data_IF_293770789999
#
_entry.id   IF_293770789999
#
_cell.length_a   1.000
_cell.length_b   1.000
_cell.length_c   1.000
_cell.angle_alpha   90.00
_cell.angle_beta   90.00
_cell.angle_gamma   90.00
#
_symmetry.space_group_name_H-M   'P 1'
#
loop_
_entity.id
_entity.type
_entity.pdbx_description
1 polymer ?
#
# COMPACT_ATOMS: atom_id res chain seq x y z
N UNK A 1 -3.29 0.99 2.24
CA UNK A 1 -4.24 1.59 3.30
C UNK A 1 -3.50 2.80 4.24
N UNK A 2 -2.38 3.31 4.79
CA UNK A 2 -1.45 3.84 5.08
C UNK A 2 -1.54 5.34 4.69
N UNK A 3 -1.00 5.76 3.80
CA UNK A 3 -1.07 7.29 3.47
C UNK A 3 -2.18 8.08 2.77
N UNK A 4 -2.95 7.38 2.77
CA UNK A 4 -4.22 7.25 1.81
C UNK A 4 -5.55 6.77 2.54
N UNK A 5 -5.30 6.21 3.74
CA UNK A 5 -6.69 5.76 4.77
C UNK A 5 -7.03 7.13 5.18
N UNK A 6 -8.53 6.36 5.30
CA UNK A 6 -9.58 7.44 6.06
C UNK A 6 -9.58 7.67 7.52
N UNK A 7 -8.74 8.86 8.04
CA UNK A 7 -8.20 8.94 9.41
C UNK A 7 -9.12 8.82 10.25
N UNK A 8 -10.61 8.71 10.20
CA UNK A 8 -11.96 8.96 10.84
C UNK A 8 -12.23 7.26 11.08
N UNK A 9 -11.71 6.54 10.30
CA UNK A 9 -11.92 5.23 9.75
C UNK A 9 -10.89 4.40 10.66
N UNK A 10 -9.41 4.59 10.10
CA UNK A 10 -8.34 3.99 10.78
C UNK A 10 -7.75 4.40 12.22
N UNK A 11 -8.14 5.92 12.56
CA UNK A 11 -8.13 6.49 13.79
C UNK A 11 -6.74 6.97 14.10
N UNK A 12 -5.98 6.50 12.98
CA UNK A 12 -4.50 7.03 12.63
C UNK A 12 -3.70 7.57 12.14
N UNK A 13 -3.04 8.37 12.62
CA UNK A 13 -2.63 9.57 11.48
C UNK A 13 -2.05 9.39 10.19
N UNK A 14 -2.48 9.49 8.89
CA UNK A 14 -2.06 8.96 7.47
C UNK A 14 -0.55 9.52 6.82
N UNK A 15 -0.13 10.15 7.92
CA UNK A 15 1.26 11.05 7.68
C UNK A 15 2.39 10.13 8.58
N UNK A 16 2.53 9.71 9.02
CA UNK A 16 3.73 8.88 9.76
C UNK A 16 4.73 8.17 9.83
N UNK A 17 4.17 7.34 8.08
CA UNK A 17 5.10 7.10 7.41
C UNK A 17 6.17 7.70 6.24
N UNK A 18 5.65 9.31 5.78
CA UNK A 18 6.29 9.74 5.16
C UNK A 18 6.78 10.56 6.24
N UNK A 19 7.00 11.32 7.35
CA UNK A 19 7.21 11.94 8.57
C UNK A 19 8.72 11.07 8.73
N UNK A 20 8.58 9.64 8.88
CA UNK A 20 9.77 9.11 9.43
C UNK A 20 10.74 8.31 8.33
N UNK A 21 10.17 8.98 7.19
CA UNK A 21 10.88 8.94 5.87
C UNK A 21 11.28 6.92 5.69
N UNK A 22 10.04 6.73 5.89
CA UNK A 22 10.15 5.11 5.49
C UNK A 22 9.69 4.44 4.21
N UNK A 23 11.00 3.63 3.97
CA UNK A 23 10.84 3.20 2.62
C UNK A 23 9.97 1.84 2.18
N UNK A 24 8.51 2.49 2.70
CA UNK A 24 7.22 1.87 2.37
C UNK A 24 7.57 1.33 0.43
N UNK A 25 6.55 0.43 0.07
CA UNK A 25 6.24 0.32 -1.16
C UNK A 25 5.75 1.50 -1.96
N UNK A 26 4.94 2.36 -1.15
CA UNK A 26 4.52 3.33 -1.73
C UNK A 26 5.44 4.49 -2.33
N UNK A 27 6.47 4.28 -1.22
CA UNK A 27 7.71 5.37 -1.90
C UNK A 27 8.69 4.94 -2.97
N UNK A 28 8.69 3.69 -2.96
CA UNK A 28 9.25 2.32 -4.24
C UNK A 28 8.67 3.20 -5.28
N UNK A 29 7.25 2.94 -5.27
CA UNK A 29 6.69 2.76 -6.93
C UNK A 29 6.70 4.13 -6.61
N UNK A 30 6.52 5.21 -6.15
CA UNK A 30 6.82 6.85 -6.59
C UNK A 30 8.42 6.75 -7.54
N UNK A 31 8.97 6.47 -6.84
CA UNK A 31 10.51 6.36 -7.14
C UNK A 31 10.66 5.55 -8.62
N UNK A 32 9.76 4.72 -8.87
CA UNK A 32 10.08 3.80 -10.57
C UNK A 32 9.07 4.52 -11.23
N UNK A 33 8.33 5.22 -10.81
CA UNK A 33 7.24 6.15 -12.11
C UNK A 33 7.51 7.57 -12.27
N UNK A 34 7.78 8.22 -11.49
CA UNK A 34 8.28 9.19 -11.53
C UNK A 34 9.31 10.11 -12.40
N UNK A 35 9.39 10.76 -13.15
CA UNK A 35 10.86 11.41 -13.84
C UNK A 35 11.79 12.00 -12.92
N UNK A 36 12.79 11.93 -13.23
CA UNK A 36 14.19 12.55 -12.63
C UNK A 36 13.66 13.84 -11.81
N UNK A 37 13.29 14.82 -12.63
CA UNK A 37 13.02 16.41 -12.01
C UNK A 37 12.21 15.97 -10.44
N UNK A 38 11.13 15.15 -10.25
CA UNK A 38 10.23 14.61 -9.57
C UNK A 38 10.73 13.99 -8.21
N UNK A 39 11.87 12.67 -8.85
CA UNK A 39 12.47 11.97 -7.84
C UNK A 39 13.07 13.03 -7.15
N UNK A 40 14.02 13.88 -7.55
CA UNK A 40 14.98 14.47 -7.07
C UNK A 40 13.91 15.25 -6.01
N UNK A 41 12.86 16.06 -6.08
CA UNK A 41 12.24 16.58 -4.85
C UNK A 41 11.53 15.49 -4.19
N UNK A 42 11.06 14.56 -4.33
CA UNK A 42 10.75 13.26 -3.54
C UNK A 42 11.86 13.28 -2.51
N UNK A 43 12.65 13.03 -3.32
CA UNK A 43 14.18 12.99 -2.33
C UNK A 43 14.75 14.07 -1.34
N UNK A 44 14.31 15.14 -1.80
CA UNK A 44 14.79 15.95 -0.78
C UNK A 44 13.41 16.29 0.47
N UNK A 45 12.17 15.79 -0.01
CA UNK A 45 11.33 16.22 0.76
C UNK A 45 11.24 14.85 2.13
N UNK A 46 11.78 13.29 1.79
CA UNK A 46 11.97 12.46 2.57
C UNK A 46 13.19 12.68 3.61
N UNK A 47 14.29 13.30 3.05
CA UNK A 47 15.44 13.56 3.47
C UNK A 47 15.67 14.65 4.39
N UNK A 48 14.57 15.44 4.59
CA UNK A 48 14.85 16.33 5.20
C UNK A 48 13.90 16.51 6.82
N UNK A 49 15.30 17.13 7.82
CA UNK A 49 15.40 16.97 8.92
C UNK A 49 14.03 17.12 9.57
N UNK A 50 13.43 17.97 9.50
CA UNK A 50 11.95 18.65 10.45
C UNK A 50 10.77 18.78 8.97
N UNK A 51 10.02 17.87 8.55
CA UNK A 51 9.12 17.71 7.83
C UNK A 51 7.71 18.76 8.19
N UNK A 52 7.55 19.49 7.63
CA UNK A 52 6.27 20.06 7.82
C UNK A 52 5.18 19.90 7.31
N UNK A 53 3.73 20.49 7.80
CA UNK A 53 2.59 19.61 7.30
C UNK A 53 2.72 19.52 5.15
N UNK A 54 2.75 21.15 5.08
CA UNK A 54 3.07 21.40 3.69
C UNK A 54 4.19 20.41 2.99
N UNK A 55 5.03 19.83 3.62
CA UNK A 55 5.91 18.66 2.86
C UNK A 55 5.36 17.66 2.90
N UNK A 56 4.72 16.98 3.81
CA UNK A 56 3.74 15.85 3.82
C UNK A 56 2.50 16.05 2.92
N UNK A 57 1.92 16.75 2.85
CA UNK A 57 1.33 17.51 1.27
C UNK A 57 1.87 17.15 0.11
N UNK A 58 2.82 18.21 -0.66
CA UNK A 58 4.12 17.54 -1.60
C UNK A 58 4.24 16.16 -2.00
N UNK A 59 4.45 15.26 -0.62
CA UNK A 59 4.77 13.85 -0.70
C UNK A 59 3.63 13.33 -1.63
N UNK A 60 2.64 13.46 -0.76
CA UNK A 60 1.31 12.82 -1.46
C UNK A 60 0.58 13.32 -2.92
N UNK A 61 0.77 14.69 -3.36
CA UNK A 61 0.99 15.02 -3.80
C UNK A 61 1.62 14.22 -5.30
N UNK A 62 3.30 14.01 -5.14
CA UNK A 62 3.88 13.25 -5.95
C UNK A 62 3.02 11.59 -5.78
N UNK A 63 2.83 11.02 -4.75
CA UNK A 63 2.21 9.83 -4.88
C UNK A 63 0.95 10.01 -5.64
N UNK A 64 0.42 10.66 -5.66
CA UNK A 64 -1.00 10.77 -6.54
C UNK A 64 -0.27 11.05 -7.96
N UNK A 65 0.23 11.46 -8.72
CA UNK A 65 0.89 11.77 -9.91
C UNK A 65 1.62 10.40 -10.45
N UNK A 66 2.20 9.76 -9.20
CA UNK A 66 2.54 8.43 -9.40
C UNK A 66 1.38 7.30 -9.52
N UNK A 67 0.53 7.40 -9.21
CA UNK A 67 -0.87 6.47 -9.41
C UNK A 67 -0.04 5.62 -8.06
N UNK A 68 0.62 5.93 -7.25
CA UNK A 68 1.06 4.16 -6.12
C UNK A 68 -0.05 3.72 -5.84
N UNK A 69 -1.04 4.45 -5.03
CA UNK A 69 -2.61 3.79 -4.58
C UNK A 69 -2.52 2.81 -5.57
N UNK A 70 -2.90 2.53 -6.64
CA UNK A 70 -3.26 2.29 -8.24
C UNK A 70 -1.88 0.62 -8.11
N UNK A 71 -0.52 0.62 -7.79
CA UNK A 71 0.29 0.07 -7.77
C UNK A 71 -0.23 -0.76 -6.63
N UNK A 72 -0.71 -0.29 -5.22
CA UNK A 72 -0.66 -0.92 -4.40
C UNK A 72 -1.74 -2.02 -4.50
N UNK A 73 -2.76 -1.80 -5.33
CA UNK A 73 -4.05 -2.68 -5.67
C UNK A 73 -3.46 -3.57 -6.38
N UNK A 74 -3.36 -3.12 -7.31
CA UNK A 74 -2.53 -4.02 -8.53
C UNK A 74 -1.67 -4.91 -7.26
N UNK A 75 -0.89 -5.03 -6.88
CA UNK A 75 -0.01 -6.13 -6.23
C UNK A 75 -0.36 -6.68 -5.28
N UNK A 76 -1.33 -6.19 -4.27
CA UNK A 76 -2.25 -6.99 -3.54
C UNK A 76 -3.48 -7.68 -4.52
N UNK A 77 -4.00 -7.37 -5.37
CA UNK A 77 -4.73 -8.53 -6.68
C UNK A 77 -3.67 -9.42 -6.49
N UNK A 78 -2.17 -9.32 -7.23
CA UNK A 78 -1.63 -10.19 -7.85
C UNK A 78 -1.48 -11.26 -6.69
N UNK A 79 -1.06 -10.68 -5.89
CA UNK A 79 -0.81 -11.95 -4.20
C UNK A 79 -2.04 -12.40 -4.22
N UNK A 80 -3.45 -11.89 -4.22
CA UNK A 80 -4.75 -12.47 -3.57
C UNK A 80 -5.00 -13.86 -5.06
N UNK A 81 -4.52 -13.73 -6.65
CA UNK A 81 -4.38 -14.62 -7.04
C UNK A 81 -3.46 -15.63 -7.33
N UNK A 82 -2.31 -15.32 -6.39
CA UNK A 82 -1.22 -16.47 -6.04
C UNK A 82 -1.83 -17.51 -5.37
N UNK A 83 -1.97 -16.76 -4.38
CA UNK A 83 -2.84 -17.33 -2.66
C UNK A 83 -3.71 -18.24 -3.38
N UNK A 84 -4.66 -17.59 -4.18
CA UNK A 84 -5.83 -18.39 -4.40
C UNK A 84 -5.70 -19.90 -5.02
N UNK A 85 -4.69 -19.02 -5.97
CA UNK A 85 -4.24 -20.79 -6.88
C UNK A 85 -3.59 -21.89 -5.85
N UNK A 86 -2.92 -21.07 -4.99
CA UNK A 86 -2.08 -22.10 -4.19
C UNK A 86 -2.98 -22.97 -3.16
N UNK A 87 -3.87 -22.12 -2.48
CA UNK A 87 -4.91 -23.28 -1.47
C UNK A 87 -5.82 -23.78 -2.58
N UNK A 88 -6.14 -23.84 -3.80
CA UNK A 88 -6.45 -24.35 -4.76
C UNK A 88 -6.28 -26.24 -5.17
N UNK A 89 -4.61 -26.02 -5.04
CA UNK A 89 -4.23 -27.53 -4.94
C UNK A 89 -3.90 -27.47 -3.44
N UNK A 90 -4.59 -26.97 -2.56
CA UNK A 90 -4.81 -28.05 -1.08
C UNK A 90 -5.95 -28.60 -0.95
N UNK A 91 -6.77 -28.68 -1.87
CA UNK A 91 -8.47 -28.84 -1.84
C UNK A 91 -8.68 -30.97 -1.86
N UNK A 92 -7.70 -31.32 -2.48
CA UNK A 92 -7.23 -32.31 -1.87
C UNK A 92 -6.43 -33.39 -0.74
N UNK A 93 -6.13 -31.85 -0.12
CA UNK A 93 -5.52 -32.14 1.05
C UNK A 93 -6.19 -31.84 2.80
N UNK A 94 -6.73 -30.60 2.56
CA UNK A 94 -7.91 -30.09 3.20
C UNK A 94 -9.12 -29.86 3.08
N UNK A 95 -9.86 -29.93 4.29
CA UNK A 95 -11.34 -30.47 4.44
C UNK A 95 -12.49 -29.21 4.27
N UNK A 96 -13.59 -29.17 4.14
CA UNK A 96 -14.28 -28.12 3.19
C UNK A 96 -14.06 -27.20 4.37
N UNK A 97 -14.15 -26.84 5.68
CA UNK A 97 -14.25 -26.30 6.61
C UNK A 97 -13.19 -25.17 6.49
N UNK A 98 -12.02 -26.04 6.46
CA UNK A 98 -10.50 -25.56 6.05
C UNK A 98 -10.28 -24.40 4.98
N UNK A 99 -11.02 -25.17 3.97
CA UNK A 99 -11.08 -24.40 2.51
C UNK A 99 -11.98 -22.62 2.62
N UNK A 100 -13.40 -22.88 3.05
CA UNK A 100 -13.88 -21.88 3.74
C UNK A 100 -13.23 -20.77 4.24
N UNK A 101 -12.57 -21.45 5.31
CA UNK A 101 -12.13 -20.39 6.21
C UNK A 101 -11.28 -19.50 5.79
N UNK A 102 -9.83 -20.24 4.75
CA UNK A 102 -8.92 -19.30 3.99
C UNK A 102 -9.81 -18.55 2.80
N UNK A 103 -10.52 -18.97 1.96
CA UNK A 103 -11.17 -18.42 1.15
C UNK A 103 -11.72 -17.27 1.64
N UNK A 104 -12.55 -17.29 2.92
CA UNK A 104 -12.70 -16.48 3.51
C UNK A 104 -11.54 -14.64 3.56
N UNK A 105 -11.04 -15.74 4.60
CA UNK A 105 -9.46 -14.94 5.35
C UNK A 105 -9.00 -14.17 3.57
N UNK A 106 -9.23 -14.47 2.70
CA UNK A 106 -8.12 -13.79 1.34
C UNK A 106 -9.12 -12.88 1.21
N UNK A 107 -10.37 -13.13 1.01
CA UNK A 107 -11.51 -12.21 0.74
C UNK A 107 -11.32 -10.82 1.48
N UNK A 108 -11.32 -11.09 2.74
CA UNK A 108 -11.39 -10.32 3.88
C UNK A 108 -10.43 -9.30 3.73
N UNK A 109 -9.20 -9.89 3.57
CA UNK A 109 -7.91 -9.31 2.92
C UNK A 109 -7.87 -8.32 2.47
N UNK A 110 -8.58 -8.45 1.01
CA UNK A 110 -8.50 -8.25 -0.13
C UNK A 110 -9.46 -6.60 -0.36
N UNK A 111 -10.73 -6.85 0.41
CA UNK A 111 -11.82 -6.22 0.27
C UNK A 111 -12.21 -5.45 1.77
N UNK A 112 -11.64 -5.84 2.36
CA UNK A 112 -11.36 -4.89 4.07
C UNK A 112 -11.51 -3.39 3.76
N UNK A 113 -12.16 -2.87 3.76
CA UNK A 113 -12.63 -1.57 3.83
C UNK A 113 -12.14 -0.78 5.60
N UNK A 114 -11.27 0.53 5.82
CA UNK A 114 -10.78 1.37 6.48
C UNK A 114 -10.56 2.79 6.13
#
# INVERSE_FOLDING_TARGET
IGTFGDEKLTGKPTDGDIREGKKTCLLIEAYDKLNEEKKNRLTQLIEKSEMTEMDVQKVKELFIEADVSNSGRNLAQTYYKEAKGSLDKLGSVINQSEMEFFEDLLNFVLTRRF
#
